data_IF_370126076970
#
_entry.id   IF_370126076970
#
_cell.length_a   1.000
_cell.length_b   1.000
_cell.length_c   1.000
_cell.angle_alpha   90.00
_cell.angle_beta   90.00
_cell.angle_gamma   90.00
#
_symmetry.space_group_name_H-M   'P 1'
#
loop_
_entity.id
_entity.type
_entity.pdbx_description
1 polymer ?
#
# COMPACT_ATOMS: atom_id res chain seq x y z
N UNK A 1 -9.49 17.02 -21.63
CA UNK A 1 -8.92 15.22 -21.83
C UNK A 1 -9.72 14.81 -21.40
N UNK A 2 -10.84 13.47 -21.78
CA UNK A 2 -11.98 13.06 -21.60
C UNK A 2 -11.25 11.87 -20.83
N UNK A 3 -11.68 11.52 -19.72
CA UNK A 3 -10.74 10.39 -18.75
C UNK A 3 -10.59 9.27 -19.44
N UNK A 4 -10.07 8.27 -19.54
CA UNK A 4 -10.28 6.99 -20.52
C UNK A 4 -11.51 6.30 -19.28
N UNK A 5 -12.05 5.54 -20.21
CA UNK A 5 -13.16 4.84 -20.00
C UNK A 5 -12.47 3.70 -18.27
N UNK A 6 -12.87 3.78 -17.24
CA UNK A 6 -12.15 2.77 -16.46
C UNK A 6 -10.68 3.40 -15.88
N UNK A 7 -10.43 4.64 -15.97
CA UNK A 7 -9.34 4.90 -15.02
C UNK A 7 -9.66 5.51 -13.41
N UNK A 8 -8.96 5.23 -12.89
CA UNK A 8 -9.46 5.49 -11.48
C UNK A 8 -9.59 7.09 -10.74
N UNK A 9 -10.19 7.34 -10.32
CA UNK A 9 -10.58 8.78 -9.94
C UNK A 9 -10.34 9.03 -8.59
N UNK A 10 -9.89 10.43 -8.12
CA UNK A 10 -9.61 10.55 -6.63
C UNK A 10 -11.23 10.66 -6.09
N UNK A 11 -12.09 11.23 -6.69
CA UNK A 11 -13.49 10.99 -6.13
C UNK A 11 -13.80 9.19 -5.49
N UNK A 12 -13.53 8.48 -6.06
CA UNK A 12 -13.94 7.28 -5.77
C UNK A 12 -12.62 6.47 -5.16
N UNK A 13 -11.53 7.47 -4.87
CA UNK A 13 -10.90 6.94 -3.91
C UNK A 13 -11.16 7.59 -2.41
N UNK A 14 -11.52 8.77 -2.69
CA UNK A 14 -12.32 9.43 -1.16
C UNK A 14 -13.47 8.60 -0.71
N UNK A 15 -14.16 8.07 -1.62
CA UNK A 15 -15.42 7.60 -1.13
C UNK A 15 -14.87 6.06 -0.47
N UNK A 16 -14.19 5.32 -1.29
CA UNK A 16 -13.18 4.86 -0.60
C UNK A 16 -12.98 4.61 0.73
N UNK A 17 -12.15 5.67 1.26
CA UNK A 17 -11.54 5.83 1.93
C UNK A 17 -12.57 6.33 3.32
N UNK A 18 -13.74 6.87 2.83
CA UNK A 18 -15.08 7.03 3.71
C UNK A 18 -15.36 5.21 4.71
N UNK A 19 -15.51 4.78 3.70
CA UNK A 19 -15.74 3.24 3.34
C UNK A 19 -15.24 2.20 4.49
N UNK A 20 -13.46 2.72 4.44
CA UNK A 20 -12.83 2.04 4.75
C UNK A 20 -12.65 2.91 6.43
N UNK A 21 -12.82 3.85 6.64
CA UNK A 21 -12.60 4.58 8.39
C UNK A 21 -14.33 3.44 8.95
N UNK A 22 -15.54 3.93 8.11
CA UNK A 22 -16.77 3.35 8.70
C UNK A 22 -15.79 2.17 8.67
N UNK A 23 -15.85 1.04 8.25
CA UNK A 23 -15.81 -0.49 8.20
C UNK A 23 -14.54 -0.77 9.64
N UNK A 24 -13.49 -0.22 9.26
CA UNK A 24 -12.17 0.00 9.89
C UNK A 24 -12.39 0.15 11.73
N UNK A 25 -13.04 1.78 11.58
CA UNK A 25 -13.11 2.01 12.85
C UNK A 25 -14.46 1.18 13.81
N UNK A 26 -15.16 0.89 12.77
CA UNK A 26 -16.54 -0.02 13.29
C UNK A 26 -16.61 -0.79 14.03
N UNK A 27 -15.60 -2.07 12.73
CA UNK A 27 -15.23 -3.20 13.65
C UNK A 27 -14.17 -3.82 14.59
N UNK A 28 -13.29 -2.41 14.22
CA UNK A 28 -11.71 -2.95 14.87
C UNK A 28 -11.19 -1.29 15.41
N UNK A 29 -10.10 -1.65 16.53
CA UNK A 29 -9.91 -0.36 17.32
C UNK A 29 -8.25 0.21 16.52
N UNK A 30 -8.85 0.71 15.12
CA UNK A 30 -6.96 1.07 15.17
C UNK A 30 -6.52 1.93 15.80
N UNK A 31 -5.06 1.38 15.62
CA UNK A 31 -4.21 2.69 16.43
C UNK A 31 -3.26 3.33 15.41
N UNK A 32 -3.11 4.61 15.11
CA UNK A 32 -2.52 4.83 14.07
C UNK A 32 -1.11 6.32 14.79
N UNK A 33 -0.02 5.94 14.37
CA UNK A 33 0.89 6.49 14.71
C UNK A 33 1.75 7.30 13.44
N UNK A 34 2.15 8.31 13.78
CA UNK A 34 3.25 8.82 11.88
C UNK A 34 2.22 9.34 11.27
N UNK A 35 0.74 9.64 11.00
CA UNK A 35 0.12 10.01 10.02
C UNK A 35 0.35 11.23 9.57
N UNK A 36 1.08 12.09 10.16
CA UNK A 36 1.49 13.36 9.69
C UNK A 36 2.96 13.63 8.72
N UNK A 37 3.54 12.46 8.95
CA UNK A 37 4.48 12.28 7.85
C UNK A 37 4.13 11.90 6.29
N UNK A 38 2.82 10.93 6.18
CA UNK A 38 2.34 11.18 4.45
C UNK A 38 2.27 13.30 4.04
N UNK A 39 2.97 13.30 3.19
CA UNK A 39 2.69 14.47 2.76
C UNK A 39 1.84 15.49 2.17
N UNK A 40 0.74 16.08 2.71
CA UNK A 40 -0.16 16.65 2.59
C UNK A 40 -0.87 17.00 1.36
N UNK A 41 0.08 17.10 -0.02
CA UNK A 41 -0.13 17.26 -1.02
C UNK A 41 1.12 16.44 -1.86
N UNK A 42 0.86 16.46 -3.46
CA UNK A 42 1.69 16.01 -4.02
C UNK A 42 1.42 14.64 -4.04
N UNK A 43 2.28 13.61 -5.31
CA UNK A 43 2.58 12.10 -5.17
C UNK A 43 3.08 11.53 -4.23
N UNK A 44 2.55 10.30 -3.44
CA UNK A 44 3.05 9.27 -2.68
C UNK A 44 2.94 8.23 -2.73
N UNK A 45 4.00 7.47 -2.32
CA UNK A 45 3.74 5.93 -2.67
C UNK A 45 3.71 5.51 -0.90
N UNK A 46 2.96 4.63 -0.60
CA UNK A 46 2.76 3.96 0.93
C UNK A 46 3.31 2.75 0.43
N UNK A 47 4.42 2.39 1.27
CA UNK A 47 4.93 0.72 0.77
C UNK A 47 4.59 0.22 2.45
N UNK A 48 3.63 -0.83 2.05
CA UNK A 48 3.03 -1.78 3.59
C UNK A 48 3.12 -3.45 3.08
N UNK A 49 3.75 -3.54 4.38
CA UNK A 49 3.63 -5.02 4.78
C UNK A 49 2.55 -5.75 4.41
N UNK A 50 2.60 -7.39 4.09
CA UNK A 50 0.97 -7.73 3.59
C UNK A 50 1.57 -9.05 4.23
N UNK A 51 0.86 -9.42 6.12
CA UNK A 51 0.02 -10.34 6.43
C UNK A 51 -1.02 -10.70 6.14
N UNK A 52 -2.31 -9.88 6.44
CA UNK A 52 -3.92 -10.43 6.18
C UNK A 52 -4.45 -9.52 5.16
N UNK A 53 -5.55 -10.13 4.86
CA UNK A 53 -6.90 -9.44 3.84
C UNK A 53 -7.23 -8.30 4.49
N UNK A 54 -6.71 -8.02 5.98
CA UNK A 54 -7.83 -6.49 6.10
C UNK A 54 -6.54 -5.31 6.42
N UNK A 55 -5.58 -5.24 5.77
CA UNK A 55 -4.36 -4.50 5.43
C UNK A 55 -4.54 -3.17 4.74
N UNK A 56 -5.25 -3.95 3.53
CA UNK A 56 -5.23 -3.31 2.33
C UNK A 56 -6.93 -1.85 2.58
N UNK A 57 -7.95 -2.70 3.19
CA UNK A 57 -9.17 -1.63 3.85
C UNK A 57 -8.37 -1.23 4.63
N UNK A 58 -7.88 -1.30 5.95
CA UNK A 58 -7.01 -0.95 7.49
C UNK A 58 -6.11 0.32 6.66
N UNK A 59 -5.86 0.19 5.74
CA UNK A 59 -4.74 1.23 4.97
C UNK A 59 -5.50 2.43 4.64
N UNK A 60 -6.48 1.88 4.04
CA UNK A 60 -7.22 2.94 3.36
C UNK A 60 -8.48 3.45 4.02
N UNK A 61 -8.47 3.08 5.14
CA UNK A 61 -9.92 3.90 6.59
C UNK A 61 -8.53 4.50 7.28
N UNK A 62 -7.35 4.55 7.64
CA UNK A 62 -6.77 4.84 8.37
C UNK A 62 -5.72 6.11 7.59
N UNK A 63 -5.66 5.91 6.53
CA UNK A 63 -4.46 7.11 5.62
C UNK A 63 -4.59 8.52 5.40
N UNK A 64 -4.28 9.43 6.36
CA UNK A 64 -4.61 10.64 5.88
C UNK A 64 -5.25 11.25 4.71
N UNK A 65 -5.14 10.72 3.05
CA UNK A 65 -5.15 10.93 1.47
C UNK A 65 -5.72 9.57 1.44
N UNK A 66 -6.52 9.45 0.37
CA UNK A 66 -7.26 8.86 -0.56
C UNK A 66 -5.99 7.98 -0.94
N UNK A 67 -6.71 6.25 -0.86
CA UNK A 67 -5.08 5.65 -1.42
C UNK A 67 -5.88 4.77 -2.46
N UNK A 68 -5.11 4.84 -3.47
CA UNK A 68 -5.37 3.98 -4.86
C UNK A 68 -4.15 2.54 -4.70
N UNK A 69 -4.73 0.94 -4.65
CA UNK A 69 -3.68 0.04 -4.57
C UNK A 69 -3.69 -0.79 -6.08
N UNK A 70 -2.76 -1.56 -6.19
CA UNK A 70 -2.53 -2.36 -7.25
C UNK A 70 -3.16 -3.77 -6.53
N UNK A 71 -4.87 -3.93 -7.13
CA UNK A 71 -5.39 -5.02 -6.57
C UNK A 71 -5.37 -6.26 -7.86
N UNK A 72 -4.91 -7.48 -7.29
CA UNK A 72 -4.50 -8.59 -8.28
C UNK A 72 -5.95 -9.09 -9.06
N UNK A 73 -5.73 -9.19 -10.25
CA UNK A 73 -7.01 -9.18 -11.25
C UNK A 73 -8.30 -10.04 -10.78
N UNK A 74 -7.48 -11.29 -10.10
CA UNK A 74 -8.76 -12.20 -9.64
C UNK A 74 -9.34 -11.82 -8.44
N UNK A 75 -9.33 -10.54 -7.93
CA UNK A 75 -9.84 -10.08 -7.13
C UNK A 75 -11.51 -9.29 -7.76
N UNK A 76 -11.62 -8.95 -9.01
CA UNK A 76 -12.57 -8.28 -9.57
C UNK A 76 -13.40 -9.12 -10.51
N UNK A 77 -14.13 -9.58 -9.32
CA UNK A 77 -15.25 -10.79 -10.13
C UNK A 77 -16.71 -10.52 -9.68
N UNK A 78 -17.52 -10.82 -10.42
CA UNK A 78 -19.26 -10.29 -9.98
C UNK A 78 -19.58 -8.98 -9.58
N UNK A 79 -19.55 -8.69 -8.43
CA UNK A 79 -19.87 -6.99 -8.47
C UNK A 79 -19.16 -6.28 -7.68
N UNK A 80 -18.24 -7.66 -7.18
CA UNK A 80 -16.98 -6.34 -6.63
C UNK A 80 -15.91 -5.70 -7.53
N UNK A 81 -16.06 -6.27 -8.96
CA UNK A 81 -15.43 -5.81 -9.89
C UNK A 81 -15.47 -4.32 -10.14
N UNK A 82 -17.11 -3.85 -10.38
CA UNK A 82 -17.92 -2.61 -10.37
C UNK A 82 -17.58 -1.74 -9.21
N UNK A 83 -17.60 -2.52 -8.03
CA UNK A 83 -17.31 -2.10 -6.44
C UNK A 83 -15.82 -1.69 -6.64
N UNK A 84 -14.65 -2.01 -6.99
CA UNK A 84 -13.45 -1.74 -6.71
C UNK A 84 -12.57 -0.86 -7.69
N UNK A 85 -13.50 -1.04 -8.68
CA UNK A 85 -13.68 0.23 -10.11
C UNK A 85 -13.93 1.83 -9.52
N UNK A 86 -15.57 1.64 -9.00
CA UNK A 86 -15.94 2.86 -8.50
C UNK A 86 -15.01 3.32 -6.98
N UNK A 87 -14.42 2.59 -6.38
CA UNK A 87 -13.72 3.01 -5.01
C UNK A 87 -12.27 3.18 -5.39
N UNK A 88 -11.92 3.63 -6.60
CA UNK A 88 -10.57 4.11 -7.59
C UNK A 88 -9.64 2.92 -7.12
N UNK A 89 -9.79 1.31 -7.55
CA UNK A 89 -8.38 0.89 -6.82
C UNK A 89 -8.58 0.28 -8.13
N UNK A 90 -6.87 -0.01 -8.68
CA UNK A 90 -6.12 -0.55 -10.27
C UNK A 90 -6.41 -2.31 -9.84
N UNK A 91 -6.52 -2.38 -11.26
CA UNK A 91 -6.66 -4.10 -11.61
C UNK A 91 -5.40 -4.12 -12.09
N UNK A 92 -4.61 -5.41 -11.62
CA UNK A 92 -3.67 -5.79 -12.25
C UNK A 92 -3.21 -6.95 -12.59
N UNK A 93 -3.03 -7.31 -13.53
CA UNK A 93 -2.17 -8.73 -14.01
C UNK A 93 -0.64 -8.71 -13.54
N UNK A 94 -0.65 -10.20 -12.39
CA UNK A 94 0.76 -10.27 -11.96
C UNK A 94 1.64 -11.30 -12.48
N UNK A 95 0.90 -11.73 -13.73
CA UNK A 95 1.80 -13.37 -14.13
C UNK A 95 2.02 -12.89 -15.15
N UNK A 96 1.88 -11.49 -16.06
CA UNK A 96 2.82 -10.60 -17.00
C UNK A 96 2.84 -9.25 -16.71
N UNK A 97 3.40 -8.72 -17.72
CA UNK A 97 3.72 -7.42 -17.61
C UNK A 97 2.20 -6.20 -18.27
N UNK A 98 1.94 -5.60 -17.01
CA UNK A 98 0.52 -5.23 -17.07
C UNK A 98 0.39 -3.60 -17.46
N UNK A 99 1.11 -3.30 -18.48
CA UNK A 99 1.38 -2.02 -18.86
C UNK A 99 -0.06 -1.16 -18.80
N UNK A 100 -1.12 -1.36 -18.90
CA UNK A 100 -1.80 -0.66 -18.78
C UNK A 100 -1.83 -0.17 -17.13
N UNK A 101 -1.92 -1.26 -16.54
CA UNK A 101 -1.97 -1.27 -14.60
C UNK A 101 -0.78 -0.06 -14.19
N UNK A 102 0.16 -0.59 -15.41
CA UNK A 102 1.77 1.05 -14.93
C UNK A 102 1.12 2.05 -15.27
N UNK A 103 0.18 2.03 -16.69
CA UNK A 103 0.02 3.56 -16.78
C UNK A 103 -0.37 4.02 -15.78
N UNK A 104 -2.23 3.81 -15.73
CA UNK A 104 -2.67 4.25 -14.22
C UNK A 104 -2.26 4.46 -13.32
N UNK A 105 -1.19 3.31 -12.65
CA UNK A 105 -0.80 3.86 -11.43
C UNK A 105 0.59 5.00 -11.32
N UNK A 106 0.86 5.54 -12.68
CA UNK A 106 1.79 5.95 -12.91
C UNK A 106 0.80 7.80 -13.28
N UNK A 107 0.26 7.50 -13.27
CA UNK A 107 -0.82 8.17 -13.67
C UNK A 107 -1.59 8.95 -12.55
N UNK A 108 -2.18 8.20 -11.59
CA UNK A 108 -2.49 8.56 -10.44
C UNK A 108 -1.28 9.13 -9.67
N UNK A 109 0.07 9.02 -9.95
CA UNK A 109 1.21 9.76 -9.14
C UNK A 109 1.14 11.60 -9.37
N UNK A 110 1.01 10.98 -11.27
CA UNK A 110 1.38 12.30 -11.82
C UNK A 110 0.06 13.52 -11.71
N UNK A 111 -1.08 12.92 -11.35
CA UNK A 111 -1.85 13.57 -10.78
C UNK A 111 -1.94 14.05 -9.02
N UNK A 112 -0.67 13.86 -8.41
CA UNK A 112 -0.38 14.10 -7.01
C UNK A 112 -0.98 13.06 -6.06
N UNK A 113 -1.92 11.84 -6.47
CA UNK A 113 -2.50 10.55 -5.75
C UNK A 113 -1.80 9.80 -4.76
N UNK A 114 -2.12 9.42 -4.27
CA UNK A 114 -1.44 8.36 -2.68
C UNK A 114 -1.45 6.85 -3.98
N UNK A 115 -0.18 6.43 -3.92
CA UNK A 115 -0.46 4.57 -4.42
C UNK A 115 0.20 4.02 -3.53
N UNK A 116 -0.56 3.28 -3.22
CA UNK A 116 -0.79 2.16 -2.17
C UNK A 116 0.08 0.51 -3.03
N UNK A 117 1.14 0.20 -2.27
CA UNK A 117 2.04 -0.39 -2.90
C UNK A 117 1.94 -2.00 -1.85
N UNK A 118 1.90 -2.85 -1.92
CA UNK A 118 2.17 -4.42 -0.89
C UNK A 118 3.61 -4.71 -1.68
N UNK A 119 4.90 -4.71 -1.41
CA UNK A 119 5.90 -4.69 -2.11
C UNK A 119 6.15 -6.57 -1.96
N UNK A 120 6.18 -7.07 -1.63
CA UNK A 120 6.15 -8.53 -1.13
C UNK A 120 5.22 -9.04 -2.24
N UNK A 121 4.08 -8.54 -2.99
CA UNK A 121 2.94 -9.07 -3.83
C UNK A 121 1.99 -10.31 -3.52
N UNK A 122 2.53 -11.12 -2.38
CA UNK A 122 1.83 -11.55 -2.14
C UNK A 122 1.43 -11.39 -0.35
N UNK A 123 0.58 -12.41 0.19
CA UNK A 123 0.74 -12.16 1.94
C UNK A 123 1.66 -13.36 2.29
N UNK A 124 2.67 -13.06 3.32
CA UNK A 124 2.81 -13.92 4.20
C UNK A 124 3.37 -13.29 5.66
N UNK A 125 4.73 -13.19 5.85
CA UNK A 125 4.61 -13.11 7.19
C UNK A 125 5.38 -11.26 7.36
N UNK A 126 5.05 -11.11 6.17
CA UNK A 126 5.22 -9.23 6.10
C UNK A 126 5.83 -8.79 6.26
N UNK A 127 7.24 -9.32 6.40
CA UNK A 127 8.80 -9.11 7.16
C UNK A 127 9.51 -8.47 5.90
N UNK A 128 9.30 -8.37 4.72
CA UNK A 128 9.56 -7.35 3.59
C UNK A 128 11.18 -8.76 3.09
N UNK A 129 10.95 -9.70 3.70
CA UNK A 129 12.20 -10.48 2.96
C UNK A 129 12.54 -10.34 1.46
N UNK A 130 11.81 -10.51 0.59
CA UNK A 130 11.14 -10.08 -0.82
C UNK A 130 10.44 -9.17 -1.30
N UNK A 131 11.19 -8.49 -1.95
CA UNK A 131 10.33 -7.39 -2.80
C UNK A 131 9.91 -7.47 -4.58
N UNK A 132 9.27 -6.98 -4.85
CA UNK A 132 8.87 -6.93 -6.22
C UNK A 132 9.56 -5.88 -6.68
N UNK A 133 10.40 -5.78 -8.04
CA UNK A 133 10.64 -4.86 -8.95
C UNK A 133 10.14 -3.22 -8.66
N UNK A 134 8.65 -3.72 -8.89
CA UNK A 134 7.26 -2.63 -8.97
C UNK A 134 7.64 -1.46 -8.38
N UNK A 135 7.44 -1.77 -6.69
CA UNK A 135 8.06 -0.26 -5.81
C UNK A 135 8.93 0.72 -6.07
N UNK A 136 10.43 -0.24 -6.38
CA UNK A 136 11.11 0.97 -6.84
C UNK A 136 11.21 1.55 -8.31
N UNK A 137 10.88 0.80 -9.06
CA UNK A 137 9.95 1.12 -10.82
C UNK A 137 9.05 2.35 -10.47
N UNK A 138 7.99 2.42 -9.80
CA UNK A 138 7.04 3.15 -9.25
C UNK A 138 8.07 4.61 -9.33
N UNK A 139 8.35 4.70 -7.94
CA UNK A 139 9.20 5.59 -7.55
C UNK A 139 9.99 6.72 -8.01
N UNK A 140 11.14 5.47 -8.81
CA UNK A 140 12.03 6.14 -9.29
C UNK A 140 11.51 6.85 -10.65
N UNK A 141 10.17 6.50 -11.41
CA UNK A 141 9.94 6.94 -12.64
C UNK A 141 9.20 7.90 -12.09
N UNK A 142 8.39 8.28 -11.49
CA UNK A 142 7.53 8.96 -11.01
C UNK A 142 8.00 10.63 -9.74
N UNK A 143 9.09 10.10 -9.23
CA UNK A 143 10.01 11.04 -8.91
C UNK A 143 8.97 10.61 -6.78
N UNK A 144 8.32 10.27 -7.11
CA UNK A 144 7.26 10.31 -5.77
C UNK A 144 7.91 9.37 -4.80
N UNK A 145 7.93 10.39 -3.42
CA UNK A 145 8.54 9.67 -1.93
C UNK A 145 7.65 8.45 -1.83
N UNK A 146 8.46 7.67 -0.58
CA UNK A 146 7.99 6.45 -0.41
C UNK A 146 7.86 6.73 0.97
N UNK A 147 6.88 6.20 1.62
CA UNK A 147 6.13 6.27 3.19
C UNK A 147 6.19 4.89 3.46
N UNK A 148 7.06 4.57 4.38
CA UNK A 148 6.81 3.01 4.59
C UNK A 148 5.64 2.99 5.99
N UNK A 149 4.85 1.76 5.95
CA UNK A 149 3.77 1.66 6.93
C UNK A 149 4.22 0.58 7.20
N UNK A 150 3.65 0.51 8.71
CA UNK A 150 3.27 -1.12 9.29
C UNK A 150 2.26 -1.24 10.02
N UNK A 151 1.57 -2.71 9.06
CA UNK A 151 0.17 -2.79 9.91
C UNK A 151 0.64 -3.68 10.64
N UNK A 152 0.29 -3.59 12.04
CA UNK A 152 0.69 -5.27 13.30
C UNK A 152 -0.64 -4.99 13.89
N UNK A 153 -0.40 -6.61 14.32
CA UNK A 153 -2.28 -7.07 14.74
C UNK A 153 -3.42 -7.47 13.93
N UNK A 154 -3.01 -7.11 12.97
CA UNK A 154 -4.20 -7.81 12.04
C UNK A 154 -4.12 -9.30 11.96
N UNK A 155 -3.13 -10.08 12.06
CA UNK A 155 -2.84 -11.39 12.00
C UNK A 155 -3.32 -12.10 13.04
N UNK A 156 -3.97 -12.78 13.48
CA UNK A 156 -4.49 -13.51 14.62
C UNK A 156 -4.37 -15.17 14.10
N UNK A 157 -3.23 -16.07 14.86
CA UNK A 157 -2.98 -17.13 14.78
C UNK A 157 -3.83 -17.67 16.00
N UNK A 158 -4.69 -18.80 15.49
CA UNK A 158 -5.54 -19.81 16.32
C UNK A 158 -4.70 -21.38 15.46
N UNK A 159 -3.36 -21.16 16.41
CA UNK A 159 -2.85 -22.49 16.19
C UNK A 159 -1.96 -22.40 15.22
N UNK A 160 -2.24 -23.69 13.72
CA UNK A 160 -1.54 -23.37 12.56
C UNK A 160 -2.32 -22.89 11.96
N UNK A 161 -3.47 -21.89 11.74
CA UNK A 161 -4.73 -21.52 10.83
C UNK A 161 -4.69 -20.32 11.35
N UNK A 162 -4.55 -19.22 9.95
CA UNK A 162 -4.70 -17.53 9.94
C UNK A 162 -6.16 -17.82 10.64
N UNK A 163 -6.83 -17.24 10.95
CA UNK A 163 -8.24 -16.52 10.98
C UNK A 163 -8.71 -15.42 9.39
N UNK A 164 -9.85 -16.12 8.81
CA UNK A 164 -10.34 -15.12 7.47
C UNK A 164 -10.03 -13.25 8.01
N UNK A 165 -10.35 -13.49 9.32
CA UNK A 165 -10.68 -12.09 9.83
C UNK A 165 -10.05 -11.83 11.75
N UNK A 166 -9.16 -10.68 12.10
CA UNK A 166 -9.08 -10.80 13.22
C UNK A 166 -10.48 -10.89 14.13
N UNK A 167 -9.99 -11.09 15.19
CA UNK A 167 -11.28 -10.23 16.61
C UNK A 167 -11.51 -9.51 16.26
N UNK A 168 -13.34 -8.91 16.50
CA UNK A 168 -13.72 -7.79 16.47
C UNK A 168 -13.54 -7.35 18.01
N UNK A 169 -13.52 -6.01 17.10
CA UNK A 169 -12.73 -5.03 18.62
C UNK A 169 -11.26 -5.37 18.92
N UNK A 170 -10.47 -6.16 17.84
CA UNK A 170 -9.23 -6.02 18.48
C UNK A 170 -8.52 -4.79 18.19
N UNK A 171 -7.57 -4.60 18.38
CA UNK A 171 -6.16 -3.41 17.77
C UNK A 171 -5.22 -3.78 17.37
N UNK A 172 -5.32 -3.40 16.07
CA UNK A 172 -4.50 -2.84 15.13
C UNK A 172 -4.07 -1.65 14.92
N UNK A 173 -2.49 -1.97 15.25
CA UNK A 173 -1.19 -0.99 14.68
C UNK A 173 -1.17 -0.30 13.96
N UNK A 174 -1.63 1.30 12.82
CA UNK A 174 -0.92 1.80 12.08
C UNK A 174 -0.05 2.28 12.33
N UNK A 175 1.73 2.55 11.86
CA UNK A 175 2.77 2.74 12.07
C UNK A 175 3.35 3.47 10.56
N UNK A 176 2.92 5.09 10.53
CA UNK A 176 3.50 5.58 9.12
C UNK A 176 4.93 5.77 9.72
N UNK A 177 5.78 5.63 8.90
CA UNK A 177 7.21 5.94 8.86
C UNK A 177 8.01 7.61 8.47
N UNK A 178 9.18 7.83 8.11
CA UNK A 178 9.63 8.85 7.32
C UNK A 178 9.30 9.05 5.91
N UNK A 179 8.91 9.56 4.88
CA UNK A 179 9.10 9.71 4.00
C UNK A 179 10.60 9.42 3.69
N UNK A 180 10.74 8.81 2.40
CA UNK A 180 12.55 8.87 1.32
C UNK A 180 12.51 9.04 0.24
N UNK A 181 12.79 8.76 -0.61
CA UNK A 181 13.48 9.15 -2.01
C UNK A 181 14.01 7.51 -2.13
N UNK A 182 13.44 6.75 -3.43
CA UNK A 182 14.03 5.21 -4.34
C UNK A 182 15.58 5.94 -4.94
N UNK A 183 15.52 6.88 -5.38
CA UNK A 183 17.08 7.21 -6.30
C UNK A 183 17.83 7.87 -5.57
N UNK A 184 18.93 7.72 -6.35
CA UNK A 184 20.35 8.41 -5.68
C UNK A 184 20.19 9.70 -5.85
N UNK A 185 19.69 10.72 -6.17
CA UNK A 185 19.86 11.79 -6.87
C UNK A 185 20.25 12.30 -8.73
N UNK A 186 21.30 10.59 -8.99
CA UNK A 186 21.68 10.75 -10.57
C UNK A 186 20.65 10.92 -11.47
N UNK A 187 19.09 10.84 -11.06
CA UNK A 187 18.06 10.51 -12.49
C UNK A 187 17.82 9.43 -13.55
N UNK A 188 19.39 8.53 -12.95
CA UNK A 188 19.50 7.02 -13.84
C UNK A 188 18.05 6.79 -13.53
N UNK A 189 17.79 5.64 -15.07
CA UNK A 189 16.85 5.06 -14.96
C UNK A 189 17.60 3.62 -15.70
N UNK A 190 18.83 2.70 -15.14
CA UNK A 190 18.95 1.69 -15.96
C UNK A 190 18.70 1.02 -15.28
N UNK A 191 18.81 -0.45 -15.76
CA UNK A 191 18.40 -1.77 -14.82
C UNK A 191 19.30 -1.82 -13.34
N UNK A 192 20.61 -1.62 -13.48
CA UNK A 192 21.58 -1.30 -12.08
C UNK A 192 20.81 -0.60 -11.13
N UNK A 193 20.78 0.68 -11.72
CA UNK A 193 20.07 1.39 -10.85
C UNK A 193 18.97 1.09 -9.98
N UNK A 194 17.90 0.47 -10.64
CA UNK A 194 16.81 -0.27 -10.26
C UNK A 194 16.59 -0.68 -9.37
N UNK A 195 17.76 -1.77 -9.55
CA UNK A 195 18.25 -2.77 -8.76
C UNK A 195 19.00 -2.47 -7.33
N UNK A 196 19.77 -1.40 -7.46
CA UNK A 196 20.13 -0.64 -5.92
C UNK A 196 18.85 0.13 -5.25
N UNK A 197 18.08 0.26 -6.31
CA UNK A 197 17.01 1.23 -5.57
C UNK A 197 16.40 0.36 -4.75
N UNK A 198 15.68 -0.88 -5.06
CA UNK A 198 15.12 -2.03 -4.16
C UNK A 198 16.02 -2.23 -3.60
N UNK A 199 17.12 -2.59 -3.22
CA UNK A 199 17.66 -2.92 -2.11
C UNK A 199 18.04 -1.96 -0.83
N UNK A 200 17.94 -0.97 -1.17
CA UNK A 200 18.15 0.27 -0.32
C UNK A 200 16.83 0.69 0.34
N UNK A 201 15.55 0.32 -0.72
CA UNK A 201 14.16 0.52 -0.25
C UNK A 201 13.97 -0.68 0.39
N UNK A 202 14.30 -1.74 0.40
CA UNK A 202 13.96 -2.67 1.12
C UNK A 202 14.47 -2.59 2.84
N UNK A 203 15.91 -2.37 2.71
CA UNK A 203 16.62 -2.17 4.09
C UNK A 203 15.50 -1.00 5.00
N UNK A 204 15.43 -0.08 3.93
CA UNK A 204 14.40 0.81 4.78
C UNK A 204 13.03 0.29 5.41
N UNK A 205 12.52 -0.40 4.18
CA UNK A 205 10.71 -0.88 4.64
C UNK A 205 11.30 -1.97 5.85
N UNK A 206 12.22 -2.67 6.03
CA UNK A 206 12.87 -3.98 6.93
C UNK A 206 12.94 -2.70 8.16
N UNK A 207 13.94 -1.86 8.36
CA UNK A 207 14.18 -1.20 9.66
C UNK A 207 12.84 -0.51 10.78
N UNK A 208 12.05 0.28 9.31
CA UNK A 208 11.10 0.50 9.90
C UNK A 208 9.84 0.05 10.58
N UNK A 209 9.60 -1.61 9.70
CA UNK A 209 8.77 -2.33 10.63
C UNK A 209 9.38 -3.42 11.78
N UNK A 210 11.17 -2.78 11.77
CA UNK A 210 11.26 -2.89 13.50
C UNK A 210 11.47 -2.21 13.77
N UNK A 211 11.16 -0.69 14.02
CA UNK A 211 10.90 0.17 14.76
C UNK A 211 9.39 0.25 15.05
N UNK A 212 8.68 -0.18 14.37
CA UNK A 212 7.20 0.20 14.81
C UNK A 212 6.70 -1.19 15.33
N UNK A 213 7.46 -2.24 14.99
CA UNK A 213 7.58 -3.67 16.09
C UNK A 213 7.58 -3.04 17.67
N UNK A 214 9.18 -2.30 18.06
CA UNK A 214 9.04 -1.66 19.56
C UNK A 214 8.17 -1.08 19.82
N UNK A 215 7.71 0.38 19.27
CA UNK A 215 6.76 0.94 19.35
C UNK A 215 5.70 0.58 19.81
N UNK A 216 5.12 -0.79 19.20
CA UNK A 216 3.89 -1.14 19.38
C UNK A 216 3.51 -2.12 20.25
N UNK A 217 4.99 -2.47 20.80
CA UNK A 217 5.23 -3.86 21.83
C UNK A 217 4.94 -5.11 20.73
N UNK A 218 4.60 -5.16 19.75
CA UNK A 218 4.11 -6.00 19.25
C UNK A 218 5.68 -6.78 18.36
N UNK A 219 5.56 -8.56 18.35
CA UNK A 219 6.97 -9.52 18.09
C UNK A 219 6.32 -10.18 16.46
N UNK A 220 4.89 -9.56 16.06
CA UNK A 220 4.76 -9.98 14.70
C UNK A 220 3.79 -8.74 14.16
#
# INVERSE_FOLDING_TARGET
MTPATGAPTLRGAAVGRGIGIGLMYGLFKPRVLGAWRVPASGPVILAVNHSHNIDGPMLMGTAPRPVHFLIKKEAFVGPLDPFLRGIGQLKVDRTTVDRTAITHALGVLGDGGVLGIFPEGTRGEGDFASLRAGLAYFAVRSGAPIVPVAVLGSTERRGRLISALPPLRSRVDVVFGEAFDAGDGSGRRTRKALDEATVRVQGRLTGHLEQARRLTGRTE
#
